data_IF_403073148570
#
_entry.id   IF_403073148570
#
_cell.length_a   1.000
_cell.length_b   1.000
_cell.length_c   1.000
_cell.angle_alpha   90.00
_cell.angle_beta   90.00
_cell.angle_gamma   90.00
#
_symmetry.space_group_name_H-M   'P 1'
#
loop_
_entity.id
_entity.type
_entity.pdbx_description
1 polymer ?
#
# COMPACT_ATOMS: atom_id res chain seq x y z
N UNK A 1 -13.07 6.84 40.23
CA UNK A 1 -13.55 5.60 39.66
C UNK A 1 -12.98 5.17 38.52
N UNK A 2 -12.49 3.73 38.58
CA UNK A 2 -12.28 2.98 37.20
C UNK A 2 -12.86 1.75 36.90
N UNK A 3 -13.33 1.57 36.09
CA UNK A 3 -14.15 0.28 35.50
C UNK A 3 -14.52 0.69 33.93
N UNK A 4 -15.60 0.49 33.61
CA UNK A 4 -15.85 0.81 32.15
C UNK A 4 -15.37 2.48 31.92
N UNK A 5 -15.71 3.37 32.49
CA UNK A 5 -14.96 4.61 32.21
C UNK A 5 -13.14 4.50 31.80
N UNK A 6 -12.16 3.48 32.05
CA UNK A 6 -11.28 2.99 31.91
C UNK A 6 -11.00 2.83 30.49
N UNK A 7 -12.21 2.32 29.74
CA UNK A 7 -11.98 2.07 28.29
C UNK A 7 -11.42 3.20 27.41
N UNK A 8 -10.44 3.42 26.50
CA UNK A 8 -9.79 3.53 26.11
C UNK A 8 -8.30 4.34 26.89
N UNK A 9 -8.12 4.08 28.07
CA UNK A 9 -7.22 4.84 28.78
C UNK A 9 -5.60 3.85 28.33
N UNK A 10 -4.84 4.53 28.31
CA UNK A 10 -3.21 4.09 28.24
C UNK A 10 -2.54 3.29 29.59
N UNK A 11 -2.51 2.15 29.54
CA UNK A 11 -2.25 1.89 31.02
C UNK A 11 -0.54 1.18 30.66
N UNK A 12 0.45 1.05 31.69
CA UNK A 12 1.26 0.05 31.83
C UNK A 12 0.84 -0.99 32.78
N UNK A 13 1.49 -2.56 32.52
CA UNK A 13 1.51 -3.90 33.13
C UNK A 13 2.53 -4.32 33.32
N UNK A 14 2.94 -4.63 34.83
CA UNK A 14 3.99 -5.69 35.24
C UNK A 14 4.47 -7.00 34.97
N UNK A 15 4.90 -7.43 34.69
CA UNK A 15 4.54 -8.76 34.21
C UNK A 15 5.76 -9.73 35.22
N UNK A 16 5.35 -10.24 35.96
CA UNK A 16 7.01 -10.69 37.05
C UNK A 16 7.31 -11.98 36.53
N UNK A 17 6.91 -12.44 35.27
CA UNK A 17 8.23 -13.53 34.92
C UNK A 17 9.57 -12.73 33.45
N UNK A 18 9.26 -11.67 33.57
CA UNK A 18 10.12 -10.72 32.47
C UNK A 18 11.16 -9.43 33.39
N UNK A 19 10.49 -9.16 34.55
CA UNK A 19 10.18 -8.11 35.68
C UNK A 19 10.08 -6.70 35.05
N UNK A 20 9.59 -6.69 33.99
CA UNK A 20 9.45 -5.56 33.37
C UNK A 20 8.06 -4.79 33.01
N UNK A 21 7.69 -3.51 32.91
CA UNK A 21 6.28 -2.70 32.18
C UNK A 21 6.24 -2.76 30.74
N UNK A 22 4.70 -3.77 30.67
CA UNK A 22 4.52 -3.50 29.12
C UNK A 22 3.84 -2.32 28.78
N UNK A 23 3.83 -1.22 27.80
CA UNK A 23 2.29 -0.09 27.54
C UNK A 23 1.36 -1.02 26.64
N UNK A 24 0.57 -0.79 26.93
CA UNK A 24 -1.15 -0.99 26.05
C UNK A 24 -2.27 -0.15 26.48
N UNK A 25 -3.47 -0.25 25.52
CA UNK A 25 -4.39 0.26 25.78
C UNK A 25 -5.65 -0.51 26.32
N UNK A 26 -6.36 -0.55 27.04
CA UNK A 26 -7.55 -1.03 27.61
C UNK A 26 -8.99 -1.27 26.51
N UNK A 27 -9.39 -1.95 25.94
CA UNK A 27 -10.30 -2.04 24.65
C UNK A 27 -11.51 -2.80 25.15
N UNK A 28 -11.66 -3.44 26.32
CA UNK A 28 -13.23 -3.43 26.94
C UNK A 28 -12.57 -3.89 28.46
N UNK A 29 -13.91 -3.83 29.46
CA UNK A 29 -13.79 -3.98 30.80
C UNK A 29 -15.19 -4.99 31.36
N UNK A 30 -14.65 -5.85 31.97
CA UNK A 30 -16.02 -6.38 32.83
C UNK A 30 -15.54 -7.12 34.23
N UNK A 31 -17.03 -6.87 35.14
CA UNK A 31 -16.42 -7.22 36.25
C UNK A 31 -16.19 -8.49 36.93
N UNK A 32 -16.35 -9.45 36.41
CA UNK A 32 -15.43 -10.75 36.62
C UNK A 32 -14.21 -10.80 36.48
N UNK A 33 -13.73 -10.40 35.52
CA UNK A 33 -12.24 -10.52 34.46
C UNK A 33 -11.77 -9.53 34.41
N UNK A 34 -11.66 -8.13 35.35
CA UNK A 34 -11.30 -7.34 35.11
C UNK A 34 -10.91 -6.24 33.73
N UNK A 35 -9.88 -5.94 32.94
CA UNK A 35 -9.59 -5.39 31.81
C UNK A 35 -9.17 -5.72 31.05
N UNK A 36 -9.54 -5.70 29.34
CA UNK A 36 -8.63 -6.20 28.34
C UNK A 36 -7.62 -5.38 28.22
N UNK A 37 -6.57 -5.43 28.38
CA UNK A 37 -5.39 -4.74 27.30
C UNK A 37 -4.99 -5.18 26.21
N UNK A 38 -4.87 -4.64 24.99
CA UNK A 38 -4.11 -4.65 24.21
C UNK A 38 -2.88 -4.08 23.52
N UNK A 39 -1.56 -4.65 24.01
CA UNK A 39 -0.64 -4.15 24.36
C UNK A 39 0.46 -3.21 22.71
N UNK A 40 1.61 -2.60 23.03
CA UNK A 40 1.79 -2.05 21.75
C UNK A 40 2.51 -3.13 20.93
N UNK A 41 2.92 -4.26 21.04
CA UNK A 41 3.67 -5.79 20.52
C UNK A 41 2.46 -6.15 19.40
N UNK A 42 1.00 -6.43 20.14
CA UNK A 42 0.16 -6.81 19.58
C UNK A 42 -0.38 -7.89 20.08
N UNK A 43 0.47 -8.07 21.37
CA UNK A 43 -0.67 -9.44 21.81
C UNK A 43 -2.01 -8.94 22.64
N UNK A 44 -2.96 -9.48 23.15
CA UNK A 44 -3.51 -9.27 23.91
C UNK A 44 -4.37 -10.17 25.08
N UNK A 45 -4.46 -9.85 26.68
CA UNK A 45 -4.36 -10.06 27.73
C UNK A 45 -5.62 -9.71 28.89
N UNK A 46 -6.42 -10.46 29.26
CA UNK A 46 -7.48 -10.05 30.40
C UNK A 46 -6.24 -9.39 31.69
N UNK A 47 -6.80 -8.54 32.33
CA UNK A 47 -6.36 -8.51 33.67
C UNK A 47 -6.79 -8.20 34.93
N UNK A 48 -6.90 -9.27 35.61
CA UNK A 48 -7.59 -9.43 37.10
C UNK A 48 -7.52 -7.82 37.84
N UNK A 49 -8.39 -7.23 37.96
CA UNK A 49 -8.45 -6.31 38.95
C UNK A 49 -7.36 -5.06 38.55
N UNK A 50 -8.16 -3.72 39.69
CA UNK A 50 -7.17 -2.79 39.70
C UNK A 50 -6.20 -2.76 40.35
N UNK A 51 -5.34 -3.43 40.46
CA UNK A 51 -4.09 -3.57 41.48
C UNK A 51 -2.52 -2.46 41.28
N UNK A 52 -3.03 -1.69 42.23
CA UNK A 52 -1.72 -0.36 41.85
C UNK A 52 0.00 -1.01 41.92
N UNK A 53 0.36 -2.16 41.91
CA UNK A 53 1.56 -2.61 41.99
C UNK A 53 1.69 -3.67 40.05
N UNK A 54 0.81 -3.68 39.32
CA UNK A 54 0.62 -5.05 38.61
C UNK A 54 0.20 -4.00 37.37
N UNK A 55 -0.73 -2.90 37.87
CA UNK A 55 -1.70 -1.99 36.88
C UNK A 55 -1.13 -0.20 36.91
N UNK A 56 -1.04 0.39 35.87
CA UNK A 56 -0.75 1.76 36.15
C UNK A 56 -1.30 1.90 34.94
N UNK A 57 -1.73 3.30 35.21
CA UNK A 57 -2.77 4.47 34.23
C UNK A 57 -2.34 5.66 33.72
N UNK A 58 -1.85 5.65 32.87
CA UNK A 58 -0.98 6.73 32.06
C UNK A 58 -1.87 8.37 31.83
N UNK A 59 -3.24 7.91 32.36
CA UNK A 59 -4.47 9.69 32.03
C UNK A 59 -4.34 9.10 30.52
N UNK A 60 -5.96 9.60 30.20
CA UNK A 60 -6.41 9.35 29.13
C UNK A 60 -5.97 9.87 28.44
N UNK A 61 -4.98 9.95 27.02
CA UNK A 61 -4.36 10.85 26.08
C UNK A 61 -5.29 10.15 24.65
N UNK A 62 -6.52 9.97 24.42
CA UNK A 62 -7.42 9.88 23.58
C UNK A 62 -7.61 11.39 22.94
N UNK A 63 -6.96 12.11 22.65
CA UNK A 63 -7.86 13.03 21.80
C UNK A 63 -8.19 12.29 20.24
N UNK A 64 -9.10 12.11 20.32
CA UNK A 64 -9.91 11.88 19.31
C UNK A 64 -9.91 13.12 18.60
N UNK A 65 -9.50 13.25 17.07
CA UNK A 65 -9.35 14.40 16.86
C UNK A 65 -10.57 14.23 15.17
N UNK A 66 -11.46 14.49 15.82
CA UNK A 66 -12.82 14.61 15.09
C UNK A 66 -13.00 15.77 14.30
N UNK A 67 -12.73 15.71 13.06
CA UNK A 67 -12.89 16.49 11.92
C UNK A 67 -14.15 17.80 12.24
N UNK A 68 -13.31 18.72 12.26
CA UNK A 68 -13.63 19.98 11.21
C UNK A 68 -14.48 21.73 11.92
N UNK A 69 -13.91 22.55 10.94
CA UNK A 69 -14.25 24.11 10.63
C UNK A 69 -13.90 25.14 11.45
N UNK A 70 -12.85 25.67 11.52
CA UNK A 70 -12.50 26.88 10.73
C UNK A 70 -12.79 28.08 12.39
N UNK A 71 -11.34 29.10 12.21
CA UNK A 71 -11.33 30.63 12.42
C UNK A 71 -10.39 30.51 14.12
N UNK A 72 -9.51 31.25 14.23
CA UNK A 72 -9.03 32.55 13.74
C UNK A 72 -7.84 33.05 15.12
N UNK A 73 -7.07 33.10 15.48
CA UNK A 73 -6.19 34.05 16.53
C UNK A 73 -5.73 33.24 17.59
N UNK A 74 -4.66 33.63 18.70
CA UNK A 74 -3.68 34.38 18.24
C UNK A 74 -2.23 33.62 17.90
N UNK A 75 -0.98 34.58 18.36
CA UNK A 75 0.60 34.14 18.46
C UNK A 75 0.64 34.07 19.83
N UNK A 76 1.61 33.57 20.63
CA UNK A 76 2.06 33.61 21.99
C UNK A 76 3.90 32.36 21.23
N UNK A 77 4.47 33.18 21.51
CA UNK A 77 6.35 32.70 21.63
C UNK A 77 6.42 32.23 23.26
N UNK A 78 7.48 31.82 23.73
CA UNK A 78 8.84 31.17 23.03
C UNK A 78 9.48 30.46 24.55
N UNK A 79 10.37 29.46 23.74
CA UNK A 79 11.92 29.65 24.60
C UNK A 79 13.21 29.44 23.43
N UNK A 80 13.94 30.36 22.88
CA UNK A 80 15.37 30.74 23.83
C UNK A 80 15.81 29.42 23.78
N UNK A 81 17.41 29.51 22.87
CA UNK A 81 18.51 30.26 23.42
C UNK A 81 19.11 31.21 22.22
N UNK A 82 19.45 32.21 22.45
CA UNK A 82 20.57 33.29 21.87
C UNK A 82 20.56 33.12 20.09
N UNK A 83 21.39 34.52 19.55
CA UNK A 83 22.27 35.28 20.31
C UNK A 83 22.34 37.21 19.45
N UNK A 84 22.61 38.05 19.81
CA UNK A 84 23.53 39.00 19.32
C UNK A 84 22.60 40.00 18.52
N UNK A 85 22.14 41.48 19.17
CA UNK A 85 22.53 42.73 18.40
C UNK A 85 22.20 42.87 17.19
N UNK A 86 21.16 44.28 16.69
CA UNK A 86 21.82 45.45 17.06
C UNK A 86 20.84 46.69 17.45
N UNK A 87 21.29 47.97 18.06
CA UNK A 87 20.78 49.02 18.32
C UNK A 87 19.37 49.62 17.64
N UNK A 88 18.54 50.00 18.21
CA UNK A 88 17.75 51.29 18.44
C UNK A 88 16.81 51.43 19.40
N UNK A 89 16.73 52.49 20.48
CA UNK A 89 15.77 52.76 20.75
C UNK A 89 15.13 54.35 20.49
N UNK A 90 13.70 54.56 20.98
CA UNK A 90 13.47 55.26 22.41
C UNK A 90 12.08 55.05 22.79
N UNK A 91 11.98 55.85 23.78
CA UNK A 91 10.82 56.22 24.16
C UNK A 91 9.73 55.43 25.02
N UNK A 92 9.18 56.22 26.10
CA UNK A 92 8.06 55.40 26.84
C UNK A 92 6.75 56.87 26.99
N UNK A 93 5.80 56.20 26.85
CA UNK A 93 4.97 56.66 28.32
C UNK A 93 4.19 55.87 28.79
N UNK A 94 3.65 55.59 30.47
CA UNK A 94 2.94 54.61 31.31
C UNK A 94 1.72 54.31 30.99
N UNK A 95 0.89 53.04 31.66
CA UNK A 95 -0.22 52.76 31.43
C UNK A 95 -1.12 53.48 32.91
N UNK A 96 -2.37 53.42 32.55
CA UNK A 96 -3.58 53.43 34.04
C UNK A 96 -3.83 52.00 34.28
N UNK A 97 -4.28 52.73 35.37
CA UNK A 97 -4.79 51.60 36.53
C UNK A 97 -6.25 52.42 37.23
N UNK A 98 -7.19 51.90 37.96
CA UNK A 98 -7.21 50.95 39.26
C UNK A 98 -8.30 49.31 38.18
N UNK A 99 -9.69 48.90 38.66
CA UNK A 99 -9.92 49.03 39.89
C UNK A 99 -11.36 47.78 40.05
N UNK A 100 -11.94 47.12 40.92
CA UNK A 100 -10.97 46.42 42.18
C UNK A 100 -11.98 45.90 43.20
N UNK A 101 -12.19 44.26 43.41
CA UNK A 101 -12.75 43.59 44.80
C UNK A 101 -14.18 43.09 44.22
N UNK A 102 -14.46 42.07 45.19
CA UNK A 102 -13.68 40.90 46.29
C UNK A 102 -14.54 39.72 46.40
N UNK A 103 -13.85 38.47 46.44
CA UNK A 103 -14.14 38.04 48.17
C UNK A 103 -15.35 37.75 48.75
N UNK A 104 -15.70 36.64 48.89
CA UNK A 104 -15.00 35.53 49.72
C UNK A 104 -15.74 33.96 50.00
N UNK A 105 -15.41 33.25 50.41
CA UNK A 105 -14.51 32.89 51.75
C UNK A 105 -14.92 31.44 52.35
N UNK A 106 -14.05 30.89 52.98
CA UNK A 106 -14.31 29.37 53.75
C UNK A 106 -14.11 28.43 53.45
N UNK A 107 -13.26 26.84 54.03
CA UNK A 107 -12.71 27.20 55.20
C UNK A 107 -12.13 25.58 55.77
N UNK A 108 -11.13 25.61 56.60
CA UNK A 108 -9.94 24.76 56.94
C UNK A 108 -10.63 23.38 56.92
N UNK A 109 -9.75 21.74 57.68
CA UNK A 109 -8.54 21.83 58.76
C UNK A 109 -8.07 20.61 58.64
N UNK A 110 -6.79 20.34 57.92
CA UNK A 110 -5.32 20.18 59.07
C UNK A 110 -5.22 19.28 59.54
N UNK A 111 -3.72 18.55 59.71
CA UNK A 111 -3.15 17.75 60.63
C UNK A 111 -2.81 16.03 59.96
N UNK A 112 -1.24 16.19 60.40
CA UNK A 112 -0.71 14.91 60.39
C UNK A 112 0.35 14.58 61.74
N UNK A 113 1.40 13.58 61.67
CA UNK A 113 2.30 13.30 60.82
C UNK A 113 2.58 12.08 61.82
N UNK A 114 3.43 11.31 60.87
CA UNK A 114 5.10 10.48 61.14
C UNK A 114 4.25 9.14 61.84
N UNK A 115 5.33 7.83 61.93
CA UNK A 115 6.58 7.48 61.25
C UNK A 115 7.20 6.69 62.25
N UNK A 116 7.96 5.21 61.47
CA UNK A 116 9.01 4.31 61.84
C UNK A 116 8.93 2.83 61.36
N UNK A 117 10.12 2.46 61.27
CA UNK A 117 10.94 1.45 60.52
C UNK A 117 10.82 -0.48 61.41
N UNK A 118 11.15 -1.22 60.71
CA UNK A 118 11.71 -2.51 61.29
C UNK A 118 10.86 -3.89 61.09
N UNK A 119 11.41 -5.30 61.19
CA UNK A 119 12.64 -5.74 60.64
C UNK A 119 12.53 -6.93 61.00
N UNK A 120 12.71 -8.01 59.58
CA UNK A 120 13.68 -9.41 60.20
C UNK A 120 13.11 -10.33 61.72
N UNK A 121 12.71 -11.65 61.79
CA UNK A 121 13.26 -12.54 61.72
C UNK A 121 12.49 -14.14 61.57
N UNK A 122 13.68 -15.41 61.44
CA UNK A 122 12.87 -16.56 60.89
C UNK A 122 12.71 -17.22 61.68
N UNK A 123 12.40 -18.44 61.48
CA UNK A 123 12.63 -19.72 62.29
C UNK A 123 11.60 -20.93 60.77
N UNK A 124 12.24 -21.70 60.26
CA UNK A 124 12.36 -23.21 60.38
C UNK A 124 11.66 -24.72 60.36
N UNK A 125 12.21 -25.30 60.06
CA UNK A 125 11.50 -26.87 59.24
C UNK A 125 10.85 -27.97 60.07
N UNK A 126 10.24 -28.50 60.49
CA UNK A 126 10.38 -29.53 59.33
C UNK A 126 9.82 -30.75 58.32
N UNK A 127 10.22 -31.28 57.42
CA UNK A 127 9.87 -33.08 57.03
C UNK A 127 8.62 -33.64 57.04
N UNK A 128 8.28 -34.18 56.64
CA UNK A 128 7.39 -35.60 56.34
C UNK A 128 8.09 -36.46 54.61
N UNK A 129 7.61 -37.38 54.66
CA UNK A 129 7.27 -38.59 53.33
C UNK A 129 6.65 -39.52 53.76
N UNK A 130 6.48 -40.53 53.30
CA UNK A 130 6.59 -40.71 51.41
C UNK A 130 5.15 -41.85 51.11
N UNK A 131 4.96 -41.45 49.21
CA UNK A 131 4.52 -42.20 48.77
C UNK A 131 4.87 -42.10 47.11
N UNK A 132 4.94 -43.35 46.18
CA UNK A 132 4.82 -44.71 46.04
C UNK A 132 4.77 -45.07 44.39
N UNK A 133 5.54 -45.87 43.50
CA UNK A 133 5.35 -46.61 42.49
C UNK A 133 5.08 -46.31 41.31
N UNK A 134 5.53 -46.86 40.34
CA UNK A 134 5.53 -47.14 38.95
C UNK A 134 5.96 -47.00 37.99
N UNK A 135 5.75 -47.30 36.57
CA UNK A 135 7.31 -47.17 35.95
C UNK A 135 7.05 -46.74 34.57
N UNK A 136 8.30 -45.82 33.93
CA UNK A 136 8.58 -45.33 33.03
C UNK A 136 8.41 -46.51 31.51
N UNK A 137 8.06 -46.50 30.30
CA UNK A 137 8.05 -46.64 29.50
C UNK A 137 7.87 -45.74 28.46
N UNK A 138 8.92 -45.73 27.45
CA UNK A 138 9.01 -44.64 26.31
C UNK A 138 8.50 -44.91 25.18
N UNK A 139 7.79 -44.48 24.79
CA UNK A 139 7.62 -44.26 23.36
C UNK A 139 8.47 -43.68 22.60
N UNK A 140 9.04 -43.61 21.67
CA UNK A 140 10.25 -43.06 20.76
C UNK A 140 9.14 -42.14 19.76
N UNK A 141 8.98 -40.86 20.07
CA UNK A 141 8.95 -39.80 19.64
C UNK A 141 9.21 -39.44 18.20
N UNK A 142 10.31 -39.99 17.84
CA UNK A 142 11.47 -39.46 16.31
C UNK A 142 11.07 -40.11 15.16
N UNK A 143 9.57 -40.43 14.95
CA UNK A 143 9.44 -40.81 13.45
C UNK A 143 8.47 -39.16 12.95
N UNK A 144 7.20 -39.01 13.75
CA UNK A 144 6.58 -37.25 13.34
C UNK A 144 7.41 -36.38 13.32
N UNK A 145 8.85 -36.19 12.49
CA UNK A 145 9.12 -34.76 12.70
C UNK A 145 9.78 -34.92 11.32
N UNK A 146 9.93 -35.41 10.50
CA UNK A 146 9.96 -34.67 8.92
C UNK A 146 9.03 -34.24 8.36
N UNK A 147 7.68 -34.67 8.45
CA UNK A 147 6.59 -33.79 8.04
C UNK A 147 6.46 -32.13 7.54
N UNK A 148 6.81 -31.52 8.90
CA UNK A 148 6.98 -30.60 9.58
C UNK A 148 8.27 -29.83 8.67
N UNK A 149 9.38 -30.26 8.71
CA UNK A 149 10.44 -29.57 7.72
C UNK A 149 10.44 -29.90 6.07
N UNK A 150 9.63 -31.23 5.74
CA UNK A 150 9.42 -31.35 4.42
C UNK A 150 8.47 -30.10 4.07
N UNK A 151 7.31 -29.93 4.80
CA UNK A 151 6.30 -29.10 4.64
C UNK A 151 7.45 -27.49 4.55
N UNK A 152 7.74 -27.33 5.47
CA UNK A 152 8.52 -25.77 5.47
C UNK A 152 9.43 -25.83 4.30
N UNK A 153 9.75 -26.87 3.46
CA UNK A 153 10.78 -26.47 2.65
C UNK A 153 9.81 -26.66 1.04
N UNK A 154 8.54 -27.40 1.19
CA UNK A 154 8.23 -27.32 0.12
C UNK A 154 7.02 -25.85 -0.18
N UNK A 155 6.95 -25.26 1.58
CA UNK A 155 6.76 -23.69 1.40
C UNK A 155 7.04 -22.91 0.53
N UNK A 156 8.51 -23.06 1.49
CA UNK A 156 9.55 -21.94 0.78
C UNK A 156 9.66 -22.25 -0.96
N UNK A 157 10.01 -23.26 -1.31
CA UNK A 157 9.98 -23.39 -2.80
C UNK A 157 8.64 -22.89 -3.46
N UNK A 158 7.59 -22.79 -2.87
CA UNK A 158 6.58 -22.63 -3.77
C UNK A 158 6.40 -20.78 -3.30
N UNK A 159 7.27 -20.30 -2.51
CA UNK A 159 7.28 -18.89 -2.36
C UNK A 159 8.13 -18.63 -3.28
N UNK A 160 9.29 -19.00 -3.24
CA UNK A 160 10.09 -18.95 -4.34
C UNK A 160 10.00 -18.96 -5.79
N UNK A 161 8.98 -20.02 -5.87
CA UNK A 161 8.84 -20.17 -7.48
C UNK A 161 7.76 -19.17 -7.73
N UNK A 162 6.98 -18.65 -7.26
CA UNK A 162 6.01 -17.54 -7.12
C UNK A 162 6.57 -16.45 -7.36
N UNK A 163 7.80 -15.68 -6.32
CA UNK A 163 8.68 -14.70 -6.79
C UNK A 163 9.34 -14.68 -7.84
N UNK A 164 10.21 -15.90 -8.16
CA UNK A 164 10.61 -16.13 -9.66
C UNK A 164 9.80 -15.98 -10.77
N UNK A 165 8.38 -16.40 -10.63
CA UNK A 165 7.77 -16.26 -11.86
C UNK A 165 6.95 -14.23 -12.27
N UNK A 166 6.71 -13.68 -10.82
CA UNK A 166 6.37 -12.16 -10.61
C UNK A 166 7.92 -11.98 -11.31
N UNK A 167 9.10 -12.20 -10.98
CA UNK A 167 9.98 -11.15 -11.94
C UNK A 167 10.68 -11.56 -12.94
N UNK A 168 9.80 -13.22 -13.31
CA UNK A 168 9.90 -13.25 -14.96
C UNK A 168 9.20 -12.18 -15.67
N UNK A 169 7.40 -12.30 -15.11
CA UNK A 169 6.63 -11.47 -15.60
C UNK A 169 7.32 -10.04 -15.77
N UNK A 170 7.70 -9.18 -15.00
CA UNK A 170 8.35 -7.81 -14.90
C UNK A 170 9.19 -8.42 -15.99
N UNK A 171 10.40 -8.95 -15.36
CA UNK A 171 11.52 -8.86 -16.99
C UNK A 171 10.67 -9.25 -18.47
N UNK A 172 9.58 -10.01 -18.82
CA UNK A 172 8.74 -9.91 -19.68
C UNK A 172 8.40 -8.62 -20.66
N UNK A 173 7.33 -7.80 -19.09
CA UNK A 173 7.38 -6.52 -19.67
C UNK A 173 7.75 -5.14 -19.90
N UNK A 174 9.08 -5.27 -19.48
CA UNK A 174 9.84 -4.42 -19.80
C UNK A 174 10.56 -5.00 -21.33
N UNK A 175 10.93 -6.07 -21.17
CA UNK A 175 11.78 -6.38 -22.88
C UNK A 175 10.55 -6.07 -24.21
N UNK A 176 9.36 -6.23 -23.59
CA UNK A 176 8.06 -6.11 -24.20
C UNK A 176 8.27 -4.30 -24.72
N UNK A 177 8.27 -3.74 -23.61
CA UNK A 177 8.15 -2.13 -23.70
C UNK A 177 9.71 -1.60 -24.77
N UNK A 178 10.62 -2.31 -24.09
CA UNK A 178 11.96 -1.99 -25.17
C UNK A 178 12.12 -2.65 -26.77
N UNK A 179 11.36 -3.74 -27.02
CA UNK A 179 11.06 -4.22 -27.95
C UNK A 179 10.00 -3.38 -29.18
N UNK A 180 8.93 -2.95 -28.36
CA UNK A 180 7.79 -1.70 -28.78
C UNK A 180 8.72 -0.10 -29.23
N UNK A 181 9.20 0.04 -27.90
CA UNK A 181 9.91 1.64 -28.98
C UNK A 181 11.55 0.98 -29.85
N UNK A 182 11.66 0.18 -29.74
CA UNK A 182 12.55 0.06 -30.95
C UNK A 182 12.10 -0.79 -32.04
N UNK A 183 10.79 -1.14 -32.44
CA UNK A 183 9.58 -0.91 -33.29
C UNK A 183 8.75 0.32 -33.57
N UNK A 184 9.11 1.43 -33.00
CA UNK A 184 8.50 2.71 -33.26
C UNK A 184 9.74 3.06 -33.84
N UNK A 185 10.80 3.42 -33.30
CA UNK A 185 12.12 4.04 -33.91
C UNK A 185 12.81 3.25 -35.47
N UNK A 186 12.30 2.25 -35.69
CA UNK A 186 12.58 1.52 -37.35
C UNK A 186 11.09 1.93 -37.95
N UNK A 187 10.35 2.14 -37.40
CA UNK A 187 9.00 2.89 -38.30
C UNK A 187 9.49 4.40 -39.05
N UNK A 188 10.10 4.93 -37.90
CA UNK A 188 10.30 6.41 -38.27
C UNK A 188 11.57 6.78 -38.88
N UNK A 189 12.46 5.26 -38.45
CA UNK A 189 13.83 5.47 -39.55
C UNK A 189 13.66 4.80 -41.22
N UNK A 190 12.33 3.83 -41.27
CA UNK A 190 11.81 3.39 -42.52
C UNK A 190 11.23 4.81 -43.46
N UNK A 191 10.45 5.62 -42.72
CA UNK A 191 9.36 6.65 -43.12
C UNK A 191 10.80 7.58 -43.21
N UNK A 192 11.67 7.80 -42.98
CA UNK A 192 12.76 8.78 -43.18
C UNK A 192 13.75 9.16 -44.78
N UNK A 193 13.97 7.47 -44.65
CA UNK A 193 14.48 6.66 -45.54
C UNK A 193 13.83 6.87 -46.92
N UNK A 194 12.63 6.79 -46.70
CA UNK A 194 11.28 6.43 -47.87
C UNK A 194 11.50 8.33 -48.37
N UNK A 195 11.17 9.11 -47.60
CA UNK A 195 11.64 10.72 -47.90
C UNK A 195 12.23 11.69 -48.57
N UNK A 196 13.45 10.45 -47.81
CA UNK A 196 15.40 10.89 -48.26
C UNK A 196 14.97 10.47 -50.60
N UNK A 197 14.33 8.92 -50.10
CA UNK A 197 14.94 8.41 -51.40
C UNK A 197 13.57 8.98 -52.89
N UNK A 198 12.38 9.42 -52.37
CA UNK A 198 11.41 10.38 -52.93
C UNK A 198 12.55 11.63 -53.47
N UNK A 199 12.70 12.68 -52.67
CA UNK A 199 13.52 13.46 -52.78
C UNK A 199 15.10 13.17 -53.58
N UNK A 200 15.45 12.28 -53.57
CA UNK A 200 16.59 11.83 -54.13
C UNK A 200 16.10 11.58 -56.16
N UNK A 201 15.00 10.94 -55.98
CA UNK A 201 14.81 10.23 -57.30
C UNK A 201 14.28 11.80 -57.82
N UNK A 202 13.96 12.85 -57.65
CA UNK A 202 13.12 13.94 -57.90
C UNK A 202 14.65 15.05 -58.33
N UNK A 203 15.42 15.10 -57.47
CA UNK A 203 16.32 15.60 -57.44
C UNK A 203 17.59 15.27 -58.69
N UNK A 204 17.71 14.04 -58.84
CA UNK A 204 18.79 13.52 -59.79
C UNK A 204 17.89 14.06 -61.19
N UNK A 205 16.79 14.28 -61.63
CA UNK A 205 16.33 15.06 -62.65
C UNK A 205 16.96 16.46 -63.20
N UNK A 206 17.65 17.05 -62.62
CA UNK A 206 17.66 18.43 -62.28
C UNK A 206 19.27 18.27 -62.67
N UNK A 207 20.42 17.79 -62.76
CA UNK A 207 21.87 17.73 -62.46
C UNK A 207 22.72 16.72 -63.53
N UNK A 208 21.88 16.12 -64.48
CA UNK A 208 22.92 14.99 -64.98
C UNK A 208 23.48 15.73 -66.41
N UNK A 209 24.10 17.21 -66.91
CA UNK A 209 24.35 17.61 -67.79
C UNK A 209 25.98 17.62 -68.14
N UNK A 210 26.81 16.91 -67.28
CA UNK A 210 28.29 16.85 -66.88
C UNK A 210 28.96 15.55 -65.81
N UNK A 211 29.04 14.57 -66.55
CA UNK A 211 29.36 13.59 -65.82
C UNK A 211 29.31 12.30 -66.88
N UNK A 212 30.35 11.35 -67.41
CA UNK A 212 30.41 10.00 -68.18
C UNK A 212 28.84 9.49 -68.02
N UNK A 213 28.84 8.79 -68.87
CA UNK A 213 27.06 7.80 -68.65
C UNK A 213 27.73 6.38 -68.12
N UNK A 214 28.92 6.36 -68.65
CA UNK A 214 29.39 4.87 -67.75
C UNK A 214 29.75 4.33 -66.90
N UNK A 215 30.21 5.83 -65.93
CA UNK A 215 30.13 6.32 -64.45
C UNK A 215 28.89 6.37 -63.42
N UNK A 216 28.05 6.70 -64.31
CA UNK A 216 26.31 6.58 -63.57
C UNK A 216 25.66 5.15 -63.77
N UNK A 217 26.61 4.36 -64.52
CA UNK A 217 25.25 3.26 -64.76
C UNK A 217 25.96 2.25 -63.67
N UNK A 218 27.62 2.35 -63.51
CA UNK A 218 27.74 1.68 -61.98
C UNK A 218 27.64 2.41 -60.79
N UNK A 219 27.51 3.33 -60.90
CA UNK A 219 26.86 3.93 -59.12
C UNK A 219 25.49 3.23 -59.00
N UNK A 220 24.73 3.56 -60.29
CA UNK A 220 23.44 3.01 -60.06
C UNK A 220 23.45 1.73 -59.69
N UNK A 221 24.47 0.67 -60.73
CA UNK A 221 24.81 -0.41 -60.23
C UNK A 221 24.70 -1.22 -58.72
N UNK A 222 25.79 -0.32 -58.42
CA UNK A 222 26.31 -0.20 -56.93
C UNK A 222 25.08 0.10 -56.01
N UNK A 223 24.27 0.73 -55.87
CA UNK A 223 23.08 1.61 -55.10
C UNK A 223 22.19 1.04 -55.31
N UNK A 224 22.02 -0.42 -56.00
CA UNK A 224 21.00 -1.34 -56.50
C UNK A 224 21.14 -2.63 -55.80
N UNK A 225 22.15 -2.78 -56.01
CA UNK A 225 23.19 -3.94 -55.25
C UNK A 225 22.60 -3.91 -53.93
N UNK A 226 23.41 -2.57 -53.15
CA UNK A 226 23.25 -2.50 -51.90
C UNK A 226 21.49 -2.35 -51.22
N UNK A 227 20.81 -1.51 -52.11
CA UNK A 227 19.15 -1.60 -51.29
C UNK A 227 18.90 -3.39 -51.64
N UNK A 228 19.23 -3.90 -52.64
CA UNK A 228 18.90 -5.48 -52.83
C UNK A 228 19.43 -5.93 -51.26
N UNK A 229 20.41 -6.44 -51.00
CA UNK A 229 21.27 -6.34 -49.80
C UNK A 229 20.26 -6.69 -48.39
N UNK A 230 20.15 -4.80 -48.39
CA UNK A 230 19.60 -3.76 -47.01
C UNK A 230 17.88 -4.50 -46.94
N UNK A 231 17.54 -4.75 -48.72
CA UNK A 231 16.13 -5.04 -48.07
C UNK A 231 15.46 -6.59 -47.93
N UNK A 232 17.19 -7.29 -48.13
CA UNK A 232 16.77 -8.99 -47.72
C UNK A 232 17.09 -9.02 -46.11
N UNK A 233 17.97 -8.07 -45.35
CA UNK A 233 18.21 -8.21 -44.29
C UNK A 233 16.92 -7.75 -43.32
N UNK A 234 15.95 -6.56 -44.17
CA UNK A 234 14.72 -6.10 -42.94
C UNK A 234 14.05 -7.47 -43.57
N UNK A 235 13.95 -8.23 -44.53
CA UNK A 235 13.02 -9.45 -44.37
C UNK A 235 13.57 -10.03 -43.44
N UNK A 236 14.62 -10.73 -43.46
CA UNK A 236 14.89 -11.43 -42.30
C UNK A 236 14.51 -11.20 -40.79
N UNK A 237 15.37 -9.80 -40.49
CA UNK A 237 14.43 -9.00 -38.96
C UNK A 237 13.16 -9.30 -38.98
N UNK A 238 12.42 -9.17 -40.21
CA UNK A 238 10.77 -9.23 -39.92
C UNK A 238 10.57 -10.06 -39.81
N UNK A 239 10.98 -11.34 -39.87
CA UNK A 239 10.84 -13.27 -39.75
C UNK A 239 10.78 -13.26 -38.61
N UNK A 240 12.05 -12.91 -37.86
CA UNK A 240 12.75 -13.15 -36.57
C UNK A 240 11.79 -12.26 -35.72
N UNK A 241 11.21 -11.20 -35.96
CA UNK A 241 10.27 -10.69 -35.01
C UNK A 241 8.81 -11.18 -35.11
N UNK A 242 8.44 -11.69 -36.37
CA UNK A 242 7.35 -12.57 -36.31
C UNK A 242 7.26 -13.58 -35.23
N UNK A 243 8.20 -14.94 -35.53
CA UNK A 243 8.19 -15.52 -35.06
C UNK A 243 8.97 -15.67 -33.60
N UNK A 244 9.16 -14.39 -32.72
CA UNK A 244 8.94 -14.01 -31.19
C UNK A 244 7.88 -13.62 -31.29
N UNK A 245 6.88 -13.18 -31.95
CA UNK A 245 5.51 -12.70 -31.17
C UNK A 245 4.91 -13.61 -31.11
N UNK A 246 4.68 -15.18 -32.07
CA UNK A 246 4.32 -16.11 -32.38
C UNK A 246 4.55 -17.05 -31.17
N UNK A 247 5.67 -17.04 -30.50
CA UNK A 247 6.34 -17.90 -29.48
C UNK A 247 5.43 -17.37 -27.74
N UNK A 248 5.49 -15.89 -28.13
CA UNK A 248 4.74 -15.47 -26.93
C UNK A 248 3.18 -15.33 -26.50
N UNK A 249 2.57 -15.84 -28.06
CA UNK A 249 1.77 -16.18 -27.67
C UNK A 249 0.95 -17.65 -27.78
N UNK A 250 2.28 -18.70 -28.05
CA UNK A 250 1.84 -20.06 -27.38
C UNK A 250 2.23 -19.99 -26.06
N UNK A 251 3.58 -19.21 -25.43
CA UNK A 251 3.23 -18.98 -24.18
C UNK A 251 2.12 -18.36 -23.23
N UNK A 252 1.61 -17.32 -24.00
CA UNK A 252 0.28 -16.79 -23.17
C UNK A 252 -0.96 -17.68 -22.71
N UNK A 253 -1.07 -18.42 -24.42
CA UNK A 253 -2.23 -19.81 -24.44
C UNK A 253 -1.91 -21.04 -23.53
N UNK A 254 -0.80 -21.03 -23.27
CA UNK A 254 -0.31 -22.40 -22.56
C UNK A 254 -0.57 -22.00 -20.93
N UNK A 255 -0.15 -20.47 -20.50
CA UNK A 255 -0.55 -20.04 -18.75
C UNK A 255 -2.11 -19.84 -18.65
N UNK A 256 -2.72 -19.79 -20.40
CA UNK A 256 -4.49 -19.79 -19.80
C UNK A 256 -4.75 -20.76 -19.50
N UNK A 257 -4.18 -22.17 -20.83
CA UNK A 257 -4.87 -23.16 -20.34
C UNK A 257 -4.48 -23.71 -18.90
N UNK A 258 -3.55 -23.19 -18.53
CA UNK A 258 -2.93 -23.82 -16.67
C UNK A 258 -3.74 -23.33 -15.73
N UNK A 259 -4.15 -21.75 -16.36
CA UNK A 259 -5.20 -21.09 -15.41
C UNK A 259 -6.79 -21.73 -15.40
N UNK A 260 -7.37 -22.10 -16.52
CA UNK A 260 -8.41 -22.90 -17.19
C UNK A 260 -8.05 -24.27 -16.29
N UNK A 261 -7.19 -24.86 -15.79
CA UNK A 261 -7.40 -26.07 -15.20
C UNK A 261 -7.11 -25.92 -13.73
N UNK A 262 -6.63 -24.95 -13.02
CA UNK A 262 -6.64 -24.53 -11.81
C UNK A 262 -8.01 -25.13 -11.00
N UNK A 263 -7.78 -26.26 -9.76
CA UNK A 263 -9.20 -26.47 -9.48
C UNK A 263 -9.98 -25.41 -8.90
N UNK A 264 -11.19 -25.39 -9.10
CA UNK A 264 -12.56 -24.28 -9.35
C UNK A 264 -12.39 -23.91 -7.46
N UNK A 265 -12.29 -24.62 -6.45
CA UNK A 265 -12.25 -24.35 -5.11
C UNK A 265 -10.76 -23.23 -5.37
N UNK A 266 -10.11 -23.57 -6.11
CA UNK A 266 -8.85 -22.52 -5.83
C UNK A 266 -9.09 -20.90 -6.75
N UNK A 267 -9.88 -20.90 -7.34
CA UNK A 267 -10.75 -19.61 -7.85
C UNK A 267 -11.79 -19.08 -7.28
N UNK A 268 -12.48 -19.31 -6.28
CA UNK A 268 -13.54 -19.01 -5.29
C UNK A 268 -13.32 -17.70 -5.05
N UNK A 269 -14.22 -16.96 -5.41
CA UNK A 269 -13.93 -15.27 -5.26
C UNK A 269 -14.69 -15.32 -3.65
N UNK A 270 -13.82 -14.13 -3.01
CA UNK A 270 -14.21 -14.45 -1.58
C UNK A 270 -16.10 -14.45 -1.08
N UNK A 271 -17.02 -14.08 -2.11
CA UNK A 271 -18.56 -13.28 -2.47
C UNK A 271 -18.99 -15.37 -2.32
N UNK A 272 -18.14 -16.50 -3.44
CA UNK A 272 -18.53 -17.54 -3.68
C UNK A 272 -18.13 -18.64 -1.66
N UNK A 273 -17.32 -18.33 -1.16
CA UNK A 273 -17.18 -18.84 0.09
C UNK A 273 -17.62 -18.49 0.92
N UNK A 274 -17.86 -16.82 1.55
CA UNK A 274 -19.53 -16.01 1.88
C UNK A 274 -20.67 -17.06 1.90
N UNK A 275 -21.15 -17.80 0.37
CA UNK A 275 -22.00 -17.60 0.22
C UNK A 275 -21.95 -19.68 0.58
N UNK A 276 -21.07 -20.30 0.43
CA UNK A 276 -20.83 -21.65 0.65
C UNK A 276 -20.89 -22.20 2.21
N UNK A 277 -20.38 -20.85 2.88
CA UNK A 277 -20.26 -20.79 4.24
C UNK A 277 -22.15 -20.62 4.89
N UNK A 278 -22.86 -19.53 4.03
CA UNK A 278 -24.30 -19.51 4.19
C UNK A 278 -25.11 -20.90 4.14
N UNK A 279 -24.63 -21.68 2.46
CA UNK A 279 -25.60 -22.44 2.68
C UNK A 279 -25.37 -23.78 3.38
N UNK A 280 -23.72 -24.16 4.27
CA UNK A 280 -23.44 -24.86 5.14
C UNK A 280 -24.00 -24.72 6.04
N UNK A 281 -24.64 -23.60 6.81
CA UNK A 281 -24.77 -22.92 8.14
C UNK A 281 -26.28 -23.29 8.16
N UNK A 282 -26.80 -23.34 6.80
CA UNK A 282 -28.78 -23.74 6.28
C UNK A 282 -28.71 -25.06 6.75
N UNK A 283 -27.59 -25.97 5.95
CA UNK A 283 -27.24 -26.91 6.24
C UNK A 283 -27.46 -27.81 6.75
N UNK A 284 -26.58 -27.65 8.11
CA UNK A 284 -26.51 -27.02 9.87
C UNK A 284 -27.69 -27.27 10.52
N UNK A 285 -28.42 -26.76 10.47
CA UNK A 285 -29.75 -25.69 11.11
C UNK A 285 -30.53 -27.25 10.34
N UNK A 286 -30.85 -27.76 9.15
CA UNK A 286 -31.85 -28.20 8.93
C UNK A 286 -31.35 -29.82 9.41
N UNK A 287 -30.24 -29.87 9.54
CA UNK A 287 -29.94 -31.79 10.18
C UNK A 287 -30.25 -31.57 11.92
N UNK A 288 -29.64 -30.56 12.12
CA UNK A 288 -30.31 -29.89 14.02
C UNK A 288 -31.50 -30.21 14.28
N UNK A 289 -32.52 -29.91 13.27
CA UNK A 289 -33.87 -29.54 13.09
C UNK A 289 -34.36 -31.09 13.45
N UNK A 290 -33.93 -31.85 12.30
CA UNK A 290 -33.99 -33.56 11.78
C UNK A 290 -33.68 -34.21 13.19
N UNK A 291 -32.77 -33.95 13.96
CA UNK A 291 -32.04 -35.06 14.88
C UNK A 291 -33.05 -34.55 16.11
N UNK A 292 -33.72 -33.26 15.90
CA UNK A 292 -34.51 -33.03 17.43
C UNK A 292 -35.26 -33.93 17.07
N UNK A 293 -36.04 -34.47 15.73
CA UNK A 293 -37.50 -35.30 15.92
C UNK A 293 -37.13 -36.64 15.91
N UNK A 294 -35.89 -37.07 15.96
CA UNK A 294 -35.62 -38.53 16.70
C UNK A 294 -35.52 -38.82 18.07
N UNK A 295 -37.28 -38.98 18.51
CA UNK A 295 -36.84 -39.72 20.21
C UNK A 295 -36.87 -41.08 20.53
N UNK A 296 -35.90 -40.99 21.57
CA UNK A 296 -34.92 -42.18 21.75
C UNK A 296 -35.78 -43.02 22.08
N UNK A 297 -35.84 -44.30 21.46
CA UNK A 297 -36.56 -45.77 21.30
C UNK A 297 -35.69 -46.13 22.57
N UNK A 298 -36.64 -46.45 23.83
CA UNK A 298 -35.37 -47.56 24.63
C UNK A 298 -35.12 -48.80 24.59
N UNK A 299 -34.29 -49.12 23.58
CA UNK A 299 -33.25 -50.42 24.41
C UNK A 299 -31.73 -50.62 23.56
N UNK A 300 -30.54 -50.02 24.48
CA UNK A 300 -29.90 -50.72 23.80
C UNK A 300 -28.84 -51.36 23.73
N UNK A 301 -29.14 -52.52 22.49
CA UNK A 301 -28.21 -53.82 22.23
C UNK A 301 -26.69 -53.14 22.32
N UNK A 302 -25.58 -53.08 22.48
CA UNK A 302 -24.25 -52.68 22.56
C UNK A 302 -23.92 -53.42 20.38
N UNK A 303 -24.15 -52.70 19.47
CA UNK A 303 -24.07 -52.86 18.67
C UNK A 303 -22.58 -52.37 18.21
N UNK A 304 -21.61 -52.88 17.19
CA UNK A 304 -20.28 -52.78 17.17
C UNK A 304 -20.60 -51.14 16.60
N UNK A 305 -21.65 -50.86 16.09
CA UNK A 305 -21.71 -49.33 15.18
C UNK A 305 -21.58 -48.29 16.16
N UNK A 306 -21.67 -48.00 17.56
CA UNK A 306 -21.82 -47.23 18.83
C UNK A 306 -19.93 -47.06 18.86
N UNK A 307 -18.77 -48.02 18.48
CA UNK A 307 -17.76 -47.74 18.33
C UNK A 307 -16.86 -46.72 16.72
N UNK A 308 -17.88 -47.43 16.10
CA UNK A 308 -17.44 -46.17 14.87
C UNK A 308 -18.20 -44.96 14.63
N UNK A 309 -19.29 -44.79 15.14
CA UNK A 309 -20.11 -43.70 15.10
C UNK A 309 -18.97 -42.74 16.62
N UNK A 310 -18.96 -43.04 17.33
CA UNK A 310 -17.64 -42.56 18.22
C UNK A 310 -16.68 -42.17 17.60
N UNK A 311 -15.83 -42.78 17.12
CA UNK A 311 -14.44 -42.13 16.07
C UNK A 311 -15.03 -41.63 14.96
N UNK A 312 -15.90 -41.41 14.31
CA UNK A 312 -16.63 -40.86 13.54
C UNK A 312 -16.46 -39.42 13.88
N UNK A 313 -17.06 -39.13 15.08
CA UNK A 313 -17.57 -37.74 15.47
C UNK A 313 -16.15 -37.44 16.13
N UNK A 314 -15.23 -37.94 16.46
CA UNK A 314 -13.34 -38.03 17.56
C UNK A 314 -12.90 -37.40 15.82
N UNK A 315 -12.88 -37.59 14.69
CA UNK A 315 -12.70 -37.19 13.36
C UNK A 315 -13.09 -35.81 12.91
N UNK A 316 -14.38 -36.21 13.02
CA UNK A 316 -15.05 -34.54 12.53
C UNK A 316 -15.26 -33.33 13.41
N UNK A 317 -14.92 -33.77 14.82
CA UNK A 317 -14.29 -32.75 15.80
C UNK A 317 -12.66 -32.32 15.39
N UNK A 318 -11.59 -33.21 15.33
CA UNK A 318 -10.65 -32.45 14.75
C UNK A 318 -10.67 -31.96 13.56
N UNK A 319 -11.43 -32.05 12.49
CA UNK A 319 -11.53 -31.63 11.16
C UNK A 319 -11.87 -30.09 11.24
N UNK A 320 -13.04 -29.76 12.31
CA UNK A 320 -13.59 -28.23 12.77
C UNK A 320 -12.65 -27.97 13.60
N UNK A 321 -11.37 -28.29 14.32
CA UNK A 321 -10.70 -27.43 15.02
C UNK A 321 -9.56 -27.42 14.06
N UNK A 322 -9.12 -28.04 12.56
CA UNK A 322 -8.26 -28.07 11.78
C UNK A 322 -9.01 -26.23 10.57
N UNK A 323 -9.81 -26.33 10.78
CA UNK A 323 -10.68 -25.69 10.03
C UNK A 323 -11.02 -24.36 10.41
N UNK A 324 -10.59 -24.05 11.55
CA UNK A 324 -10.94 -23.27 12.59
C UNK A 324 -9.75 -22.40 12.70
N UNK A 325 -8.82 -23.40 12.48
CA UNK A 325 -7.12 -22.98 12.68
C UNK A 325 -6.85 -22.13 11.89
N UNK A 326 -7.24 -22.69 10.11
CA UNK A 326 -6.57 -22.49 8.90
C UNK A 326 -7.99 -20.86 8.80
N UNK A 327 -9.05 -21.27 9.22
CA UNK A 327 -10.06 -19.44 9.04
C UNK A 327 -8.98 -18.62 9.89
N UNK A 328 -8.93 -18.57 11.10
CA UNK A 328 -7.79 -17.51 11.91
C UNK A 328 -6.23 -17.32 11.12
N UNK A 329 -5.56 -18.20 10.70
CA UNK A 329 -4.78 -17.85 9.82
C UNK A 329 -5.16 -17.17 8.21
N UNK A 330 -5.89 -17.46 8.17
CA UNK A 330 -6.57 -16.77 6.74
C UNK A 330 -7.01 -15.08 7.00
N UNK A 331 -7.59 -15.18 8.32
CA UNK A 331 -8.23 -13.71 8.81
C UNK A 331 -6.60 -12.99 8.50
N UNK A 332 -5.93 -13.40 9.79
CA UNK A 332 -4.45 -13.04 9.86
C UNK A 332 -4.26 -12.58 8.65
N UNK A 333 -3.76 -13.45 7.62
CA UNK A 333 -3.22 -13.04 6.66
C UNK A 333 -4.09 -11.78 5.42
N UNK A 334 -5.16 -11.63 5.39
CA UNK A 334 -6.14 -10.79 5.06
C UNK A 334 -5.79 -9.66 5.77
N UNK A 335 -5.53 -9.72 7.40
CA UNK A 335 -5.22 -8.20 7.77
C UNK A 335 -4.18 -7.89 7.59
N UNK A 336 -2.94 -8.57 7.12
CA UNK A 336 -1.90 -8.54 6.55
C UNK A 336 -1.73 -7.56 5.22
N UNK A 337 -2.73 -8.31 4.06
CA UNK A 337 -2.93 -7.05 2.95
C UNK A 337 -3.49 -6.02 3.32
N UNK A 338 -4.30 -6.14 3.95
CA UNK A 338 -5.15 -4.76 4.46
C UNK A 338 -3.91 -3.82 4.76
N UNK A 339 -3.28 -4.17 6.11
CA UNK A 339 -2.07 -3.20 6.05
C UNK A 339 -1.04 -2.53 5.06
N UNK A 340 -0.82 -3.46 4.57
CA UNK A 340 -0.06 -3.37 2.82
C UNK A 340 -1.19 -2.18 2.06
N UNK A 341 -2.01 -2.24 1.84
CA UNK A 341 -2.71 -1.66 1.02
C UNK A 341 -3.24 -0.23 1.40
N UNK A 342 -3.54 -0.28 3.18
CA UNK A 342 -3.57 0.96 3.55
C UNK A 342 -2.03 1.96 3.30
N UNK A 343 -0.77 0.98 3.50
CA UNK A 343 0.15 1.96 3.38
C UNK A 343 0.53 2.63 2.29
N UNK A 344 0.21 1.74 1.40
CA UNK A 344 0.27 1.94 -0.66
C UNK A 344 -0.66 3.30 -0.55
N UNK A 345 -2.02 3.24 -0.19
CA UNK A 345 -2.91 4.78 0.00
C UNK A 345 -2.22 5.75 0.37
N UNK A 346 -1.61 5.62 2.00
CA UNK A 346 -1.10 6.62 2.00
C UNK A 346 -0.61 6.97 1.67
N UNK A 347 1.06 6.15 0.88
CA UNK A 347 2.07 6.78 -0.08
C UNK A 347 1.25 8.00 -1.34
N UNK A 348 0.04 7.15 -2.08
CA UNK A 348 -0.33 7.55 -3.22
C UNK A 348 -1.01 8.93 -2.73
N UNK A 349 -1.76 9.08 -1.44
CA UNK A 349 -1.73 10.75 -1.32
C UNK A 349 -1.14 11.27 -0.68
N UNK A 350 0.33 11.41 -0.11
CA UNK A 350 1.14 11.59 -0.27
C UNK A 350 2.32 12.47 -1.30
N UNK A 351 2.06 11.63 -2.14
CA UNK A 351 2.96 11.94 -3.29
C UNK A 351 1.64 12.54 -4.55
N UNK A 352 0.29 12.84 -4.33
CA UNK A 352 -0.51 13.45 -4.85
C UNK A 352 -0.42 15.07 -3.76
N UNK A 353 -0.39 15.22 -2.85
CA UNK A 353 0.09 16.25 -2.11
C UNK A 353 1.17 17.10 -2.51
N UNK A 354 2.50 16.28 -2.62
CA UNK A 354 3.88 16.96 -3.01
C UNK A 354 3.60 17.29 -4.42
N UNK A 355 2.79 16.71 -5.54
CA UNK A 355 2.53 16.92 -6.96
C UNK A 355 1.72 18.48 -6.89
N UNK A 356 0.35 18.25 -5.57
CA UNK A 356 -0.25 19.54 -5.46
C UNK A 356 0.65 20.74 -5.50
N UNK A 357 1.49 20.47 -4.23
CA UNK A 357 2.07 21.56 -3.79
C UNK A 357 3.31 22.23 -4.82
N UNK A 358 3.97 21.01 -6.05
CA UNK A 358 4.18 21.57 -7.27
C UNK A 358 3.24 22.02 -7.92
N UNK A 359 2.48 21.97 -8.26
CA UNK A 359 1.27 22.47 -9.02
C UNK A 359 1.11 24.12 -8.88
N UNK A 360 1.10 24.32 -7.35
CA UNK A 360 0.54 25.54 -6.64
C UNK A 360 1.99 26.63 -6.88
N UNK A 361 3.50 26.13 -7.23
CA UNK A 361 4.55 26.76 -7.30
C UNK A 361 4.41 27.65 -8.34
N UNK A 362 4.22 28.75 -7.85
CA UNK A 362 4.50 29.68 -9.07
C UNK A 362 5.85 30.14 -9.41
N UNK A 363 6.61 29.54 -9.02
CA UNK A 363 8.18 29.60 -8.92
C UNK A 363 8.48 28.42 -10.38
N UNK A 364 7.70 27.37 -10.28
CA UNK A 364 7.71 26.12 -10.80
C UNK A 364 7.17 26.48 -12.29
N UNK A 365 5.78 27.02 -12.32
CA UNK A 365 5.28 27.43 -13.25
C UNK A 365 5.59 28.49 -14.07
N UNK A 366 6.45 29.62 -13.50
CA UNK A 366 7.21 30.50 -14.07
C UNK A 366 8.21 30.05 -14.70
N UNK A 367 9.23 28.98 -13.98
CA UNK A 367 10.73 28.37 -14.57
C UNK A 367 9.88 27.70 -15.92
N UNK A 368 8.59 27.22 -15.93
CA UNK A 368 8.39 26.69 -17.11
C UNK A 368 7.95 27.56 -18.44
N UNK A 369 7.14 28.64 -18.11
CA UNK A 369 6.85 29.75 -18.84
C UNK A 369 8.55 30.27 -19.35
N UNK A 370 9.07 30.87 -18.85
CA UNK A 370 10.11 31.55 -19.12
C UNK A 370 11.10 30.62 -20.17
N UNK A 371 10.89 29.29 -19.90
CA UNK A 371 11.63 28.37 -20.71
C UNK A 371 10.97 28.28 -22.74
N UNK A 372 9.90 28.81 -22.33
CA UNK A 372 8.56 29.01 -23.74
C UNK A 372 8.67 30.03 -24.43
N UNK A 373 8.07 30.84 -23.55
CA UNK A 373 8.72 32.04 -24.06
C UNK A 373 9.98 32.51 -24.66
N UNK A 374 9.87 32.56 -25.93
CA UNK A 374 11.34 32.39 -26.54
C UNK A 374 12.39 33.81 -26.96
N UNK A 375 11.12 34.58 -26.67
CA UNK A 375 11.99 36.63 -27.26
C UNK A 375 12.13 36.58 -25.87
N UNK A 376 11.18 36.12 -24.33
CA UNK A 376 11.87 36.88 -23.41
C UNK A 376 10.78 37.98 -22.76
N UNK A 377 9.65 38.15 -23.54
CA UNK A 377 9.11 39.41 -23.97
C UNK A 377 7.90 39.31 -23.05
N UNK A 378 7.79 38.25 -21.80
CA UNK A 378 6.57 37.90 -20.86
C UNK A 378 5.23 37.78 -21.10
N UNK A 379 4.98 36.88 -22.44
CA UNK A 379 3.83 37.00 -22.60
C UNK A 379 3.78 35.62 -24.12
N UNK A 380 3.28 34.39 -24.08
CA UNK A 380 3.34 33.49 -24.89
C UNK A 380 2.47 33.36 -25.92
N UNK A 381 2.93 33.79 -27.42
CA UNK A 381 2.54 33.51 -28.50
C UNK A 381 1.63 32.37 -29.00
N UNK A 382 0.86 32.06 -29.90
CA UNK A 382 -0.05 30.82 -30.16
C UNK A 382 1.29 29.97 -30.73
N UNK A 383 2.28 30.15 -31.26
CA UNK A 383 3.44 29.62 -32.26
C UNK A 383 3.99 28.84 -30.41
N UNK A 384 4.48 29.15 -29.03
CA UNK A 384 5.13 29.27 -28.60
C UNK A 384 4.21 28.23 -27.99
N UNK A 385 2.68 28.26 -27.49
CA UNK A 385 1.87 27.82 -26.54
C UNK A 385 2.21 26.68 -27.37
N UNK A 386 1.99 26.33 -28.48
CA UNK A 386 2.01 24.80 -29.64
C UNK A 386 3.27 24.19 -29.20
N UNK A 387 4.29 24.78 -29.13
CA UNK A 387 5.66 24.28 -29.11
C UNK A 387 5.42 23.44 -27.30
N UNK A 388 4.88 24.32 -26.90
CA UNK A 388 4.78 24.07 -25.25
C UNK A 388 4.00 22.62 -24.86
N UNK A 389 3.09 22.36 -25.91
CA UNK A 389 1.90 21.74 -25.55
C UNK A 389 2.68 20.65 -26.30
N UNK A 390 3.31 20.54 -27.41
CA UNK A 390 3.99 19.25 -27.97
C UNK A 390 4.95 18.47 -26.85
N UNK A 391 5.94 19.21 -26.46
CA UNK A 391 7.07 18.85 -25.52
C UNK A 391 6.06 18.35 -24.07
N UNK A 392 4.94 18.56 -23.34
CA UNK A 392 4.03 18.29 -22.67
C UNK A 392 3.00 17.27 -22.81
N UNK A 393 3.06 17.33 -24.06
CA UNK A 393 1.78 16.13 -24.65
C UNK A 393 2.30 14.87 -25.75
N UNK A 394 3.43 14.51 -25.01
CA UNK A 394 4.63 13.60 -26.15
C UNK A 394 3.54 12.22 -26.55
N UNK A 395 3.26 12.08 -27.79
CA UNK A 395 2.98 10.90 -27.69
C UNK A 395 1.88 10.77 -28.86
N UNK A 396 0.65 11.76 -29.11
CA UNK A 396 -0.21 12.06 -29.36
C UNK A 396 -0.64 13.18 -30.60
N UNK A 397 0.21 12.88 -31.85
CA UNK A 397 -0.12 13.70 -32.87
C UNK A 397 -1.39 13.37 -33.63
N UNK A 398 -2.43 13.15 -33.03
CA UNK A 398 -3.87 12.86 -33.92
C UNK A 398 -3.82 14.02 -34.53
N UNK A 399 -4.93 14.07 -36.02
CA UNK A 399 -4.85 14.88 -36.70
C UNK A 399 -5.80 16.06 -36.40
N UNK A 400 -6.17 16.05 -34.98
CA UNK A 400 -7.20 17.15 -34.43
C UNK A 400 -6.20 17.74 -33.39
N UNK A 401 -4.94 17.43 -33.20
CA UNK A 401 -4.25 17.85 -32.11
C UNK A 401 -4.12 19.37 -32.11
N UNK A 402 -3.62 20.25 -33.09
CA UNK A 402 -3.74 21.59 -33.47
C UNK A 402 -5.08 22.28 -33.06
N UNK A 403 -5.92 21.16 -33.53
CA UNK A 403 -7.85 22.19 -33.40
C UNK A 403 -7.65 22.50 -31.87
N UNK A 404 -7.43 21.10 -31.08
CA UNK A 404 -7.72 21.00 -29.31
C UNK A 404 -6.73 22.06 -28.92
N UNK A 405 -5.79 22.27 -29.66
CA UNK A 405 -4.51 23.55 -28.99
C UNK A 405 -5.50 25.21 -29.23
N UNK A 406 -6.01 25.34 -30.22
CA UNK A 406 -6.61 26.27 -30.10
C UNK A 406 -7.95 26.72 -29.54
N UNK A 407 -8.39 25.66 -29.41
CA UNK A 407 -9.54 25.47 -28.21
C UNK A 407 -9.31 25.30 -26.91
N UNK A 408 -7.98 24.94 -26.69
CA UNK A 408 -7.02 25.16 -25.34
C UNK A 408 -6.97 26.43 -24.96
N UNK A 409 -6.00 27.11 -26.27
CA UNK A 409 -5.56 28.83 -25.85
C UNK A 409 -6.34 29.91 -25.84
N UNK A 410 -7.77 29.38 -27.02
CA UNK A 410 -9.24 30.50 -26.90
C UNK A 410 -9.81 30.45 -25.37
N UNK A 411 -9.33 29.46 -24.56
CA UNK A 411 -9.89 29.10 -23.22
C UNK A 411 -8.79 30.11 -22.36
N UNK A 412 -7.96 30.07 -22.57
CA UNK A 412 -6.66 30.55 -21.52
C UNK A 412 -6.38 31.77 -22.15
N UNK A 413 -6.32 32.37 -23.02
CA UNK A 413 -7.06 34.05 -23.53
C UNK A 413 -8.18 34.61 -23.14
N UNK A 414 -7.92 35.66 -21.95
CA UNK A 414 -9.37 35.26 -21.42
C UNK A 414 -9.73 37.06 -21.69
N UNK A 415 -8.85 37.67 -21.85
CA UNK A 415 -8.87 39.30 -22.25
C UNK A 415 -9.28 39.31 -24.09
N UNK A 416 -8.84 38.46 -25.00
CA UNK A 416 -8.93 38.20 -26.17
C UNK A 416 -7.79 38.79 -27.47
N UNK A 417 -6.64 39.24 -26.83
CA UNK A 417 -5.62 40.00 -27.36
C UNK A 417 -4.77 38.81 -28.26
N UNK A 418 -4.66 37.68 -28.22
CA UNK A 418 -4.29 36.45 -28.18
C UNK A 418 -2.44 36.08 -28.38
N UNK A 419 -2.38 36.60 -27.38
CA UNK A 419 -1.00 35.76 -26.36
C UNK A 419 -1.86 35.22 -24.81
N UNK A 420 -0.71 34.73 -24.25
CA UNK A 420 -1.24 33.86 -22.97
C UNK A 420 -0.06 34.95 -21.89
N UNK A 421 -0.88 35.36 -21.07
CA UNK A 421 -0.13 36.46 -20.21
C UNK A 421 0.60 35.28 -19.02
N UNK A 422 1.28 35.33 -17.77
CA UNK A 422 1.47 34.69 -16.86
C UNK A 422 0.62 33.85 -15.99
N UNK A 423 -0.65 34.99 -15.79
CA UNK A 423 -1.37 34.60 -15.05
C UNK A 423 -2.66 33.75 -15.72
N UNK A 424 -3.23 34.49 -16.80
CA UNK A 424 -3.21 33.03 -17.70
C UNK A 424 -3.06 31.83 -18.11
N UNK A 425 -2.12 32.11 -18.17
CA UNK A 425 -0.93 30.80 -17.95
C UNK A 425 -1.46 29.84 -16.69
N UNK A 426 -1.25 30.03 -15.59
CA UNK A 426 -1.47 29.32 -14.38
C UNK A 426 -2.76 29.06 -14.30
N UNK A 427 -3.45 30.04 -14.59
CA UNK A 427 -5.25 29.76 -15.08
C UNK A 427 -5.50 28.43 -16.03
N UNK A 428 -4.98 28.36 -16.76
CA UNK A 428 -5.12 27.56 -17.55
C UNK A 428 -4.97 26.18 -17.42
N UNK A 429 -3.32 25.97 -16.78
CA UNK A 429 -2.41 25.21 -16.18
C UNK A 429 -3.31 24.28 -15.49
N UNK A 430 -3.96 25.14 -14.27
CA UNK A 430 -4.64 25.07 -13.23
C UNK A 430 -6.09 23.52 -14.10
N UNK A 431 -6.97 24.62 -14.83
CA UNK A 431 -7.95 24.03 -15.91
C UNK A 431 -7.63 22.76 -16.37
N UNK A 432 -6.36 21.89 -16.93
CA UNK A 432 -5.61 21.17 -16.90
C UNK A 432 -5.38 20.11 -15.82
N UNK A 433 -4.65 20.76 -14.95
CA UNK A 433 -4.66 20.19 -13.75
C UNK A 433 -5.96 19.10 -13.10
N UNK A 434 -7.11 19.67 -13.35
CA UNK A 434 -7.86 19.26 -12.35
C UNK A 434 -8.90 18.58 -12.98
N UNK A 435 -8.15 18.00 -14.56
CA UNK A 435 -9.23 16.86 -15.58
C UNK A 435 -8.24 15.40 -15.07
#
# INVERSE_FOLDING_TARGET
MFGNDAVGWRVEVYWTDEEEWFAGVITEYNEEQGYYVCYDDGDEKWQESNCPTSMRFLANTIDVDTTNDVQNTTQINSDQTDNYSDDDEPVIPSPVKPQVCPVPQADAVAISPKVSDAIVSKLVIPVTKPSMLKPKIKPSNAIFFKDREELREIKNKLEATKQSLITELEQVKVTLKAASTKSTLLKESIAEYTTKLTVANLASTSKLAAQSPEERTLELSMCNKQMTKENSELLGTKSDIKQRVERLQTKSKSLQLHWENVPQKEKCTLIEVQLEIALLLQQKANLEAKVSEIQPSAHPTESVDTKIIKQKLSEADARIWELKRDCHSWKLQVNQEQTKLAALQARKLALAEQLQRFRSSKVLLRSAFDRCDSDCNGVLTMNETIRLLKVLLEGQEDANFEQTIKTYFQRADSNQDKVIDFNEFCTAFEQIATK
#
